data_IF_646917605551
#
_entry.id   IF_646917605551
#
_cell.length_a   1.000
_cell.length_b   1.000
_cell.length_c   1.000
_cell.angle_alpha   90.00
_cell.angle_beta   90.00
_cell.angle_gamma   90.00
#
_symmetry.space_group_name_H-M   'P 1'
#
loop_
_entity.id
_entity.type
_entity.pdbx_description
1 polymer ?
#
# COMPACT_ATOMS: atom_id res chain seq x y z
N UNK A 1 33.77 -54.63 5.53
CA UNK A 1 33.88 -53.38 3.89
C UNK A 1 32.68 -52.91 3.86
N UNK A 2 31.56 -53.06 4.57
CA UNK A 2 30.46 -52.55 4.49
C UNK A 2 30.08 -50.97 4.83
N UNK A 3 30.74 -50.54 5.90
CA UNK A 3 31.07 -49.09 6.88
C UNK A 3 31.51 -47.93 5.87
N UNK A 4 32.42 -47.70 4.89
CA UNK A 4 32.72 -47.15 3.93
C UNK A 4 31.89 -46.90 2.62
N UNK A 5 30.67 -47.80 2.55
CA UNK A 5 30.14 -48.29 1.46
C UNK A 5 28.95 -47.42 2.24
N UNK A 6 28.34 -47.60 3.42
CA UNK A 6 27.30 -46.72 3.45
C UNK A 6 27.56 -45.71 4.19
N UNK A 7 29.03 -45.04 4.44
CA UNK A 7 28.96 -43.79 4.33
C UNK A 7 29.18 -42.83 3.02
N UNK A 8 29.86 -43.41 2.43
CA UNK A 8 29.60 -42.59 0.67
C UNK A 8 27.85 -42.69 0.59
N UNK A 9 27.32 -43.66 0.93
CA UNK A 9 25.65 -44.05 0.36
C UNK A 9 24.77 -42.58 1.08
N UNK A 10 25.38 -42.20 2.83
CA UNK A 10 24.74 -41.28 3.75
C UNK A 10 24.87 -39.66 2.57
N UNK A 11 26.36 -39.49 2.90
CA UNK A 11 27.17 -38.43 2.10
C UNK A 11 26.27 -37.91 0.42
N UNK A 12 25.90 -38.69 -0.46
CA UNK A 12 25.58 -38.46 -1.53
C UNK A 12 23.87 -38.66 -1.24
N UNK A 13 23.41 -39.26 -0.53
CA UNK A 13 22.00 -38.85 0.16
C UNK A 13 21.54 -37.39 0.73
N UNK A 14 22.49 -36.92 1.37
CA UNK A 14 22.61 -35.70 2.22
C UNK A 14 22.98 -34.44 1.04
N UNK A 15 23.60 -34.65 0.09
CA UNK A 15 23.64 -33.85 -1.00
C UNK A 15 23.03 -33.49 -1.92
N UNK A 16 22.34 -34.70 -2.65
CA UNK A 16 20.78 -34.39 -2.85
C UNK A 16 19.76 -33.73 -2.62
N UNK A 17 19.78 -34.31 -1.20
CA UNK A 17 18.82 -33.50 -0.51
C UNK A 17 18.96 -31.69 -0.30
N UNK A 18 20.16 -31.60 -0.46
CA UNK A 18 20.18 -29.82 0.05
C UNK A 18 20.44 -29.21 -1.76
N UNK A 19 20.31 -29.98 -2.74
CA UNK A 19 20.16 -29.40 -4.21
C UNK A 19 18.72 -29.38 -4.57
N UNK A 20 17.99 -30.50 -3.35
CA UNK A 20 16.34 -30.61 -3.58
C UNK A 20 15.63 -29.55 -2.87
N UNK A 21 16.58 -28.84 -1.63
CA UNK A 21 16.09 -27.58 -0.74
C UNK A 21 16.52 -26.60 -1.64
N UNK A 22 17.63 -26.32 -2.42
CA UNK A 22 17.72 -25.24 -2.90
C UNK A 22 16.86 -24.89 -3.71
N UNK A 23 16.73 -26.06 -4.99
CA UNK A 23 15.55 -25.73 -6.18
C UNK A 23 14.40 -25.81 -5.76
N UNK A 24 14.12 -26.20 -4.57
CA UNK A 24 12.76 -25.43 -4.01
C UNK A 24 12.38 -24.52 -3.68
N UNK A 25 14.04 -23.83 -2.81
CA UNK A 25 14.08 -22.31 -2.23
C UNK A 25 13.51 -21.44 -3.59
N UNK A 26 14.44 -21.70 -4.74
CA UNK A 26 14.34 -20.55 -5.96
C UNK A 26 13.12 -20.70 -6.23
N UNK A 27 12.34 -22.02 -6.52
CA UNK A 27 11.22 -22.24 -6.82
C UNK A 27 9.96 -21.27 -6.53
N UNK A 28 10.15 -21.44 -5.26
CA UNK A 28 9.15 -20.78 -4.18
C UNK A 28 9.53 -19.16 -4.29
N UNK A 29 11.09 -19.00 -4.65
CA UNK A 29 11.22 -17.11 -4.55
C UNK A 29 10.94 -16.47 -6.19
N UNK A 30 10.98 -17.47 -7.16
CA UNK A 30 10.52 -17.29 -8.42
C UNK A 30 8.71 -17.07 -8.59
N UNK A 31 7.85 -17.85 -7.61
CA UNK A 31 6.53 -17.88 -7.72
C UNK A 31 6.16 -16.60 -6.75
N UNK A 32 6.37 -16.51 -5.40
CA UNK A 32 6.69 -15.22 -4.79
C UNK A 32 6.55 -13.79 -5.27
N UNK A 33 8.12 -13.74 -5.57
CA UNK A 33 8.19 -12.57 -6.13
C UNK A 33 7.55 -12.12 -7.33
N UNK A 34 6.62 -13.25 -8.12
CA UNK A 34 6.33 -13.39 -9.35
C UNK A 34 5.47 -12.22 -9.65
N UNK A 35 5.07 -11.39 -9.24
CA UNK A 35 3.92 -10.20 -9.02
C UNK A 35 4.71 -9.09 -8.08
N UNK A 36 5.35 -9.17 -6.93
CA UNK A 36 5.94 -8.66 -6.12
C UNK A 36 6.95 -7.86 -6.78
N UNK A 37 6.24 -6.28 -6.80
CA UNK A 37 7.33 -4.90 -6.65
C UNK A 37 8.56 -5.04 -6.39
N UNK A 38 9.40 -4.44 -6.59
CA UNK A 38 10.85 -4.60 -5.99
C UNK A 38 10.66 -3.16 -5.51
N UNK A 39 10.49 -2.64 -4.52
CA UNK A 39 10.80 -1.61 -2.98
C UNK A 39 11.98 -1.94 -2.65
N UNK A 40 12.75 -0.62 -2.93
CA UNK A 40 14.09 0.07 -2.45
C UNK A 40 13.64 1.30 -2.09
N UNK A 41 13.82 1.83 -0.55
CA UNK A 41 14.59 3.07 -0.04
C UNK A 41 16.25 3.34 -0.05
N UNK A 42 16.63 4.18 0.15
CA UNK A 42 17.51 4.70 0.11
C UNK A 42 17.34 5.90 1.50
N UNK A 43 18.45 6.55 2.40
CA UNK A 43 18.44 6.83 3.66
C UNK A 43 18.11 8.35 3.54
N UNK A 44 17.23 9.14 3.60
CA UNK A 44 17.25 10.62 2.94
C UNK A 44 15.98 10.61 2.23
N UNK A 45 15.81 9.51 1.51
CA UNK A 45 13.71 9.42 0.95
C UNK A 45 12.75 9.57 1.85
N UNK A 46 12.41 10.32 1.20
CA UNK A 46 10.72 10.83 1.04
C UNK A 46 9.69 10.00 0.82
N UNK A 47 8.87 9.45 2.10
CA UNK A 47 7.95 8.05 1.83
C UNK A 47 6.82 8.25 2.51
N UNK A 48 5.52 7.92 1.75
CA UNK A 48 4.53 7.98 3.04
C UNK A 48 3.92 6.84 3.77
N UNK A 49 3.82 6.80 4.98
CA UNK A 49 3.80 5.41 6.01
C UNK A 49 2.08 5.64 6.08
N UNK A 50 1.45 4.25 5.68
CA UNK A 50 -0.09 4.04 6.10
C UNK A 50 -0.41 4.00 7.22
N UNK A 51 -1.04 4.93 7.90
CA UNK A 51 -1.26 4.83 8.99
C UNK A 51 -2.21 3.56 9.79
N UNK A 52 -1.76 2.31 10.03
CA UNK A 52 -2.80 1.65 10.63
C UNK A 52 -3.46 1.63 11.98
N UNK A 53 -5.02 1.39 12.08
CA UNK A 53 -5.01 1.60 13.81
C UNK A 53 -4.03 0.22 14.71
N UNK A 54 -4.08 -0.57 14.05
CA UNK A 54 -3.09 -1.15 15.04
C UNK A 54 -1.74 -0.77 15.56
N UNK A 55 -1.14 0.26 14.33
CA UNK A 55 -0.07 0.60 15.23
C UNK A 55 -0.39 1.99 15.91
N UNK A 56 -1.09 2.91 15.50
CA UNK A 56 -1.31 4.14 15.33
C UNK A 56 -2.36 4.41 15.87
N UNK A 57 -2.77 4.01 17.53
CA UNK A 57 -4.58 3.96 18.32
C UNK A 57 -4.27 5.38 18.09
N UNK A 58 -3.79 6.08 18.77
CA UNK A 58 -3.50 7.85 19.01
C UNK A 58 -3.83 8.45 18.17
N UNK A 59 -3.53 8.32 16.49
CA UNK A 59 -3.63 9.18 15.79
C UNK A 59 -5.25 8.96 15.05
N UNK A 60 -5.26 7.72 14.89
CA UNK A 60 -6.48 6.77 14.15
C UNK A 60 -7.70 7.09 15.20
N UNK A 61 -7.99 8.26 15.41
CA UNK A 61 -9.51 8.65 16.49
C UNK A 61 -10.83 8.39 15.77
N UNK A 62 -10.67 8.71 14.36
CA UNK A 62 -11.75 8.81 13.71
C UNK A 62 -11.53 8.45 12.55
N UNK A 63 -12.77 7.64 11.83
CA UNK A 63 -12.97 7.14 10.59
C UNK A 63 -12.54 7.94 9.48
N UNK A 64 -13.06 9.43 10.08
CA UNK A 64 -12.88 10.56 8.77
C UNK A 64 -11.58 11.36 8.91
N UNK A 65 -10.88 11.09 9.34
CA UNK A 65 -9.11 11.55 9.73
C UNK A 65 -8.73 10.53 8.43
N UNK A 66 -7.38 11.62 7.87
CA UNK A 66 -7.00 11.26 6.62
C UNK A 66 -6.07 9.74 7.35
N UNK A 67 -5.36 9.37 6.16
CA UNK A 67 -4.78 7.82 6.86
C UNK A 67 -3.39 8.26 6.37
N UNK A 68 -2.87 9.47 5.68
CA UNK A 68 -1.78 9.26 6.21
C UNK A 68 -1.56 11.02 6.13
N UNK A 69 -1.03 11.58 7.54
CA UNK A 69 -0.93 13.12 7.57
C UNK A 69 0.60 13.86 7.02
N UNK A 70 1.53 13.06 7.00
CA UNK A 70 2.44 13.63 6.33
C UNK A 70 3.66 12.91 5.82
N UNK A 71 4.51 12.91 4.81
CA UNK A 71 5.63 11.96 4.35
C UNK A 71 6.71 12.23 5.50
N UNK A 72 7.47 11.18 5.74
CA UNK A 72 8.38 11.08 6.69
C UNK A 72 9.92 10.43 5.85
N UNK A 73 10.81 10.71 6.51
CA UNK A 73 12.56 10.73 5.78
C UNK A 73 12.83 9.77 6.53
N UNK A 74 13.35 8.54 5.50
CA UNK A 74 14.24 7.40 5.55
C UNK A 74 15.40 7.67 6.42
N UNK A 75 15.54 7.75 8.04
CA UNK A 75 16.63 7.97 8.55
C UNK A 75 17.82 6.84 8.77
N UNK A 76 17.46 5.71 8.60
CA UNK A 76 18.44 4.63 8.53
C UNK A 76 17.70 3.00 8.09
N UNK A 77 18.77 2.23 7.20
CA UNK A 77 18.40 0.89 6.43
C UNK A 77 19.23 -0.05 7.70
N UNK A 78 18.11 -1.02 8.13
CA UNK A 78 18.81 -1.93 9.13
C UNK A 78 19.04 -3.11 8.07
N UNK A 79 17.80 -3.65 7.17
CA UNK A 79 18.35 -4.85 6.38
C UNK A 79 17.71 -4.57 4.79
N UNK A 80 17.80 -5.21 3.25
CA UNK A 80 17.11 -4.56 2.20
C UNK A 80 15.42 -4.61 2.16
N UNK A 81 15.10 -5.13 3.49
CA UNK A 81 13.67 -4.78 3.81
C UNK A 81 13.08 -4.06 4.96
N UNK A 82 13.45 -3.61 5.71
CA UNK A 82 13.29 -2.77 7.47
C UNK A 82 14.40 -1.53 7.24
N UNK A 83 13.07 -0.35 7.23
CA UNK A 83 13.82 0.88 7.74
C UNK A 83 12.92 1.23 9.06
N UNK A 84 13.99 2.63 9.45
CA UNK A 84 13.65 3.32 10.24
C UNK A 84 13.19 5.08 9.51
N UNK A 85 12.09 5.16 10.37
CA UNK A 85 11.57 6.96 9.85
C UNK A 85 12.00 7.63 10.77
N UNK A 86 12.04 8.63 10.46
CA UNK A 86 12.16 10.12 11.20
C UNK A 86 10.93 10.61 11.83
N UNK A 87 9.84 9.79 12.93
CA UNK A 87 8.86 9.83 13.32
C UNK A 87 9.19 11.20 14.65
N UNK A 88 7.80 12.02 15.19
CA UNK A 88 8.01 12.73 15.83
C UNK A 88 7.56 11.96 17.29
N UNK A 89 7.99 12.24 18.46
CA UNK A 89 8.23 11.82 19.64
C UNK A 89 6.99 11.43 20.40
N UNK A 90 5.53 12.71 19.46
CA UNK A 90 4.02 12.34 19.89
C UNK A 90 3.68 11.16 19.54
N UNK A 91 4.13 10.26 18.64
CA UNK A 91 2.97 9.29 17.82
C UNK A 91 3.53 7.94 18.73
N UNK A 92 4.13 8.18 20.14
CA UNK A 92 4.65 7.08 20.71
C UNK A 92 4.84 5.30 19.92
N UNK A 93 5.41 5.55 18.66
CA UNK A 93 5.30 4.34 18.45
C UNK A 93 6.58 3.47 18.00
N UNK A 94 6.66 2.52 17.48
CA UNK A 94 8.00 1.87 16.87
C UNK A 94 8.34 2.60 15.58
N UNK A 95 9.52 2.78 15.29
CA UNK A 95 10.29 4.14 13.81
C UNK A 95 10.63 3.02 12.99
N UNK A 96 10.56 1.66 13.11
CA UNK A 96 10.87 0.41 12.06
C UNK A 96 9.67 0.06 11.41
N UNK A 97 9.71 -0.08 10.26
CA UNK A 97 8.78 -0.63 9.01
C UNK A 97 9.31 -1.24 8.59
N UNK A 98 8.72 -2.38 7.68
CA UNK A 98 8.83 -3.10 6.57
C UNK A 98 8.80 -2.35 5.50
N UNK A 99 9.55 -2.50 4.42
CA UNK A 99 9.47 -1.74 2.82
C UNK A 99 8.06 -1.87 2.02
N UNK A 100 7.17 -3.13 2.68
CA UNK A 100 5.55 -2.97 2.42
C UNK A 100 4.54 -1.89 3.07
N UNK A 101 5.02 -1.39 3.63
CA UNK A 101 4.31 -0.33 4.55
C UNK A 101 4.26 0.89 4.14
N UNK A 102 5.33 1.68 3.72
CA UNK A 102 5.84 2.75 3.20
C UNK A 102 5.07 2.98 1.22
N UNK A 103 4.30 4.01 0.89
CA UNK A 103 4.50 3.98 -0.30
C UNK A 103 5.33 4.66 -0.80
N UNK A 104 6.31 5.14 -1.87
CA UNK A 104 7.07 6.30 -2.57
C UNK A 104 6.32 7.29 -2.27
N UNK A 105 6.93 8.37 -2.23
CA UNK A 105 6.11 9.93 -2.34
C UNK A 105 6.62 9.98 -3.84
N UNK A 106 5.52 10.29 -4.50
CA UNK A 106 5.79 10.91 -5.90
C UNK A 106 5.31 12.02 -6.12
N UNK A 107 6.28 13.09 -6.31
CA UNK A 107 5.65 14.27 -6.49
C UNK A 107 5.03 14.80 -7.54
N UNK A 108 3.42 14.84 -7.02
CA UNK A 108 2.67 14.85 -8.20
C UNK A 108 2.87 17.03 -8.81
N UNK A 109 4.07 17.24 -9.27
CA UNK A 109 4.42 18.55 -9.95
C UNK A 109 3.72 18.21 -11.50
N UNK A 110 3.35 16.50 -12.00
CA UNK A 110 2.15 16.68 -12.65
C UNK A 110 0.92 17.40 -12.44
N UNK A 111 0.23 18.06 -12.69
CA UNK A 111 -0.81 18.86 -12.60
C UNK A 111 -2.22 17.45 -13.07
N UNK A 112 -2.07 16.69 -12.71
CA UNK A 112 -3.47 15.53 -12.84
C UNK A 112 -5.33 16.03 -12.22
N UNK A 113 -4.73 17.15 -12.09
CA UNK A 113 -6.10 18.18 -11.81
C UNK A 113 -6.53 19.17 -13.05
N UNK A 114 -5.78 18.52 -14.12
CA UNK A 114 -6.67 18.56 -15.38
C UNK A 114 -7.89 17.93 -15.55
N UNK A 115 -8.95 18.34 -14.71
CA UNK A 115 -10.31 18.42 -14.96
C UNK A 115 -11.03 18.10 -16.28
N UNK A 116 -10.99 16.82 -16.46
CA UNK A 116 -11.54 16.05 -17.96
C UNK A 116 -12.71 16.93 -18.33
N UNK A 117 -13.65 17.55 -17.44
CA UNK A 117 -14.90 18.41 -17.54
C UNK A 117 -14.02 19.70 -18.91
N UNK A 118 -14.34 19.14 -20.36
CA UNK A 118 -14.59 20.14 -20.76
C UNK A 118 -15.70 20.98 -20.69
N UNK A 119 -15.44 22.09 -21.45
CA UNK A 119 -16.46 23.37 -21.16
C UNK A 119 -17.44 23.25 -21.91
N UNK A 120 -18.67 22.48 -21.73
CA UNK A 120 -19.68 22.27 -22.59
C UNK A 120 -20.24 23.32 -22.78
N UNK A 121 -20.43 24.15 -24.44
CA UNK A 121 -20.38 24.83 -25.18
C UNK A 121 -21.55 25.49 -24.40
N UNK A 122 -21.42 27.04 -24.83
CA UNK A 122 -22.41 28.32 -24.65
C UNK A 122 -23.15 27.72 -25.59
N UNK A 123 -24.77 27.40 -24.85
CA UNK A 123 -26.28 27.33 -26.03
C UNK A 123 -27.09 28.47 -25.05
N UNK A 124 -27.11 29.60 -25.50
CA UNK A 124 -27.91 30.27 -25.18
C UNK A 124 -29.07 30.85 -24.48
N UNK A 125 -28.97 32.25 -24.35
CA UNK A 125 -29.32 33.42 -23.41
C UNK A 125 -30.64 33.15 -23.08
N UNK A 126 -31.56 32.10 -22.54
CA UNK A 126 -32.50 32.88 -22.13
C UNK A 126 -32.69 33.64 -21.00
N UNK A 127 -33.10 34.78 -21.09
CA UNK A 127 -33.55 35.71 -19.86
C UNK A 127 -34.99 35.22 -19.49
N UNK A 128 -35.36 34.51 -18.46
CA UNK A 128 -36.30 34.59 -17.89
C UNK A 128 -36.12 34.93 -15.98
N UNK A 129 -36.18 36.18 -15.59
CA UNK A 129 -36.38 36.47 -14.40
C UNK A 129 -36.27 35.70 -13.02
N UNK A 130 -35.39 35.91 -12.16
CA UNK A 130 -35.90 35.60 -10.77
C UNK A 130 -36.78 35.93 -9.59
N UNK A 131 -37.39 34.69 -9.66
CA UNK A 131 -38.23 34.67 -8.18
C UNK A 131 -37.95 33.68 -7.86
N UNK A 132 -37.66 33.19 -6.16
CA UNK A 132 -37.91 32.26 -5.56
C UNK A 132 -39.03 32.28 -4.90
N UNK A 133 -40.07 31.15 -4.50
CA UNK A 133 -40.01 31.20 -2.98
C UNK A 133 -39.76 29.27 -2.80
N UNK A 134 -39.14 29.05 -2.02
CA UNK A 134 -39.57 28.81 -0.48
C UNK A 134 -40.08 27.03 -0.19
N UNK A 135 -39.30 26.40 0.74
CA UNK A 135 -39.58 25.15 1.26
C UNK A 135 -40.11 24.02 1.15
N UNK A 136 -39.44 22.95 2.14
CA UNK A 136 -39.78 21.32 1.81
C UNK A 136 -41.10 20.47 1.87
N UNK A 137 -41.19 19.30 1.98
CA UNK A 137 -40.35 18.16 1.95
C UNK A 137 -40.78 16.80 1.28
N UNK A 138 -39.62 15.73 1.57
CA UNK A 138 -39.70 14.53 1.52
C UNK A 138 -40.15 13.86 0.93
N UNK A 139 -40.13 13.04 0.40
CA UNK A 139 -39.93 10.91 0.19
C UNK A 139 -39.24 10.70 -0.41
N UNK A 140 -38.71 9.27 0.24
CA UNK A 140 -37.85 7.93 -0.09
C UNK A 140 -39.03 7.18 -1.27
N UNK A 141 -38.23 6.59 -2.11
CA UNK A 141 -39.29 5.23 -2.17
C UNK A 141 -38.25 4.17 -1.85
N UNK A 142 -38.60 3.44 -0.89
CA UNK A 142 -38.72 2.10 -0.75
C UNK A 142 -38.81 0.49 -2.16
N UNK A 143 -38.01 0.29 -2.23
CA UNK A 143 -37.51 -1.59 -2.59
C UNK A 143 -38.78 -2.22 -3.56
N UNK A 144 -38.14 -3.07 -4.79
CA UNK A 144 -38.73 -4.41 -5.10
C UNK A 144 -39.85 -4.24 -5.74
N UNK A 145 -39.44 -5.15 -7.46
CA UNK A 145 -40.03 -6.00 -7.85
C UNK A 145 -38.81 -6.92 -8.49
N UNK A 146 -38.85 -8.47 -8.11
CA UNK A 146 -38.62 -9.67 -9.00
C UNK A 146 -39.61 -10.04 -9.95
N UNK A 147 -39.48 -10.68 -10.66
CA UNK A 147 -40.02 -11.56 -11.74
C UNK A 147 -39.64 -11.62 -12.96
N UNK A 148 -39.72 -12.73 -14.01
CA UNK A 148 -40.08 -14.07 -13.73
C UNK A 148 -38.97 -15.06 -14.26
#
# INVERSE_FOLDING_TARGET
>A
MDGVKKTKFVKNLHENAILNIERRIEQIMKNVNKHGKHRQFEVGDWVWVHLRKERFPHQMRSKLLPRCEDHFQVISKIRSNAYKFDFPDEYEINATFNVFDPAQYLDNNSDLRENPFQEGGNDVVIKTKVTRPEESPLTCPKAKKLRE
#
